data_IF_681495630209
#
_entry.id   IF_681495630209
#
_cell.length_a   1.000
_cell.length_b   1.000
_cell.length_c   1.000
_cell.angle_alpha   90.00
_cell.angle_beta   90.00
_cell.angle_gamma   90.00
#
_symmetry.space_group_name_H-M   'P 1'
#
loop_
_entity.id
_entity.type
_entity.pdbx_description
1 polymer ?
#
# COMPACT_ATOMS: atom_id res chain seq x y z
N UNK A 1 9.74 2.77 17.40
CA UNK A 1 10.72 2.52 18.32
C UNK A 1 10.07 2.61 19.59
N UNK A 2 9.02 3.36 20.09
CA UNK A 2 8.17 3.74 21.48
C UNK A 2 7.91 2.50 21.79
N UNK A 3 7.19 1.86 21.41
CA UNK A 3 5.52 0.69 21.45
C UNK A 3 7.37 -1.08 21.37
N UNK A 4 8.14 -0.55 20.66
CA UNK A 4 9.20 -1.59 20.65
C UNK A 4 10.06 -1.59 21.98
N UNK A 5 10.41 -0.33 22.43
CA UNK A 5 11.09 -0.01 23.83
C UNK A 5 10.14 -0.97 24.77
N UNK A 6 8.65 -0.37 25.15
CA UNK A 6 7.80 -0.75 25.55
C UNK A 6 7.48 -2.17 25.39
N UNK A 7 7.41 -3.30 24.35
CA UNK A 7 7.16 -4.18 24.33
C UNK A 7 8.37 -5.58 24.20
N UNK A 8 9.89 -5.10 24.17
CA UNK A 8 10.60 -5.47 24.48
C UNK A 8 10.48 -5.98 25.92
N UNK A 9 11.35 -7.34 25.65
CA UNK A 9 11.01 -8.33 27.20
C UNK A 9 12.43 -8.77 27.46
N UNK A 10 13.98 -8.72 26.89
CA UNK A 10 14.86 -8.36 26.89
C UNK A 10 15.87 -7.21 27.31
N UNK A 11 16.21 -7.38 29.07
CA UNK A 11 16.29 -5.62 29.54
C UNK A 11 17.71 -4.91 28.94
N UNK A 12 18.26 -5.85 28.41
CA UNK A 12 19.54 -5.72 27.65
C UNK A 12 19.34 -4.90 26.32
N UNK A 13 18.42 -5.66 25.45
CA UNK A 13 18.36 -5.05 24.17
C UNK A 13 16.82 -3.78 24.35
N UNK A 14 15.96 -3.61 25.71
CA UNK A 14 15.42 -2.40 25.71
C UNK A 14 15.77 -1.09 26.18
N UNK A 15 17.12 -1.33 27.10
CA UNK A 15 18.35 -0.54 27.43
C UNK A 15 18.75 0.18 25.93
N UNK A 16 19.07 -0.49 25.10
CA UNK A 16 20.36 -0.15 24.08
C UNK A 16 19.02 0.69 23.22
N UNK A 17 17.87 -0.03 23.17
CA UNK A 17 16.80 0.33 21.69
C UNK A 17 16.24 2.45 22.61
N UNK A 18 16.28 2.69 24.09
CA UNK A 18 16.09 3.73 24.53
C UNK A 18 17.43 4.40 24.24
N UNK A 19 18.23 4.28 24.26
CA UNK A 19 19.14 4.63 23.35
C UNK A 19 19.17 5.47 22.31
N UNK A 20 19.13 4.59 21.35
CA UNK A 20 19.15 5.23 19.94
C UNK A 20 17.81 5.98 19.83
N UNK A 21 16.22 5.38 20.40
CA UNK A 21 15.60 6.55 20.09
C UNK A 21 15.79 8.10 21.12
N UNK A 22 16.71 7.79 22.37
CA UNK A 22 17.12 9.35 22.31
C UNK A 22 18.37 9.99 22.07
N UNK A 23 18.94 9.54 21.03
CA UNK A 23 19.80 10.30 19.95
C UNK A 23 18.70 10.72 19.14
N UNK A 24 18.23 10.00 18.24
CA UNK A 24 16.95 10.31 16.87
C UNK A 24 16.17 10.86 17.42
N UNK A 25 15.26 10.53 18.33
CA UNK A 25 13.71 11.46 18.82
C UNK A 25 14.23 12.71 18.62
N UNK A 26 15.04 13.72 18.91
CA UNK A 26 15.76 15.00 19.15
C UNK A 26 15.17 15.25 17.63
N UNK A 27 16.39 15.11 16.89
CA UNK A 27 15.90 15.32 15.76
C UNK A 27 15.26 14.98 14.84
N UNK A 28 14.29 14.20 15.07
CA UNK A 28 13.38 13.53 14.05
C UNK A 28 12.01 14.61 14.52
N UNK A 29 11.96 15.50 15.80
CA UNK A 29 11.22 16.10 16.00
C UNK A 29 11.40 17.73 15.68
N UNK A 30 12.27 17.67 14.74
CA UNK A 30 13.02 19.19 14.28
C UNK A 30 12.88 18.87 12.78
N UNK A 31 12.78 17.91 12.40
CA UNK A 31 12.29 18.34 10.83
C UNK A 31 10.99 17.74 10.29
N UNK A 32 9.74 18.15 11.30
CA UNK A 32 8.62 17.77 10.77
C UNK A 32 8.07 16.40 10.58
N UNK A 33 8.66 15.45 10.89
CA UNK A 33 8.23 13.96 9.85
C UNK A 33 6.88 13.92 10.43
N UNK A 34 5.73 13.20 9.41
CA UNK A 34 4.18 12.74 10.19
C UNK A 34 4.21 11.49 10.40
N UNK A 35 3.43 11.06 11.19
CA UNK A 35 3.02 10.01 12.24
C UNK A 35 3.70 8.87 11.40
N UNK A 36 3.43 8.59 9.97
CA UNK A 36 3.77 7.40 8.76
C UNK A 36 5.44 7.43 8.44
N UNK A 37 5.76 8.84 8.42
CA UNK A 37 7.24 9.05 8.44
C UNK A 37 8.05 8.47 9.30
N UNK A 38 7.54 8.96 10.86
CA UNK A 38 8.21 8.50 11.98
C UNK A 38 8.08 7.06 12.02
N UNK A 39 7.35 6.12 11.57
CA UNK A 39 6.96 4.61 12.12
C UNK A 39 7.94 4.12 11.14
N UNK A 40 7.87 4.68 9.99
CA UNK A 40 9.08 4.13 8.63
C UNK A 40 10.73 4.36 9.36
N UNK A 41 10.76 5.41 9.65
CA UNK A 41 11.99 5.92 10.03
C UNK A 41 12.39 5.12 11.65
N UNK A 42 11.43 4.74 12.66
CA UNK A 42 11.66 3.92 13.36
C UNK A 42 12.17 2.30 13.11
N UNK A 43 11.50 2.16 12.02
CA UNK A 43 11.79 0.95 11.31
C UNK A 43 13.22 0.97 10.80
N UNK A 44 13.59 1.89 9.80
CA UNK A 44 15.08 2.12 9.14
C UNK A 44 16.03 1.91 10.47
N UNK A 45 16.09 3.22 11.08
CA UNK A 45 16.87 3.51 12.53
C UNK A 45 17.26 2.13 12.98
N UNK A 46 16.47 0.86 13.39
CA UNK A 46 16.36 -0.38 14.16
C UNK A 46 18.05 -0.93 13.58
N UNK A 47 17.04 -1.37 12.07
CA UNK A 47 17.81 -2.07 11.14
C UNK A 47 19.36 -1.72 11.08
N UNK A 48 19.29 -0.23 10.44
CA UNK A 48 20.50 0.59 10.04
C UNK A 48 21.79 0.34 10.98
N UNK A 49 20.97 0.61 12.60
CA UNK A 49 22.24 0.42 13.86
C UNK A 49 22.88 -0.91 14.23
N UNK A 50 21.52 -1.72 13.73
CA UNK A 50 22.06 -3.20 13.82
C UNK A 50 23.46 -3.23 12.88
N UNK A 51 23.02 -3.08 11.88
CA UNK A 51 24.00 -3.52 10.90
C UNK A 51 25.49 -2.80 11.11
N UNK A 52 25.29 -1.43 11.39
CA UNK A 52 26.74 -0.59 12.13
C UNK A 52 27.35 -0.57 13.09
N UNK A 53 27.11 -1.82 14.05
CA UNK A 53 27.16 -1.77 15.34
C UNK A 53 27.34 -0.94 16.40
N UNK A 54 26.05 -0.35 16.04
CA UNK A 54 25.97 0.88 17.07
C UNK A 54 24.92 2.45 16.36
N UNK A 55 24.30 2.93 17.34
CA UNK A 55 23.83 4.81 16.61
C UNK A 55 24.58 6.03 16.64
N UNK A 56 26.01 5.47 17.02
CA UNK A 56 26.73 6.67 16.85
C UNK A 56 27.36 6.30 15.23
N UNK A 57 27.14 5.35 14.51
CA UNK A 57 27.73 5.54 13.31
C UNK A 57 26.52 5.47 11.49
N UNK A 58 25.56 6.28 12.49
CA UNK A 58 24.87 6.35 11.43
C UNK A 58 23.80 7.96 11.60
N UNK A 59 24.29 8.30 10.33
CA UNK A 59 23.07 9.61 10.48
C UNK A 59 21.64 9.66 9.91
N UNK A 60 20.99 10.36 10.17
CA UNK A 60 19.31 10.79 9.87
C UNK A 60 19.58 10.94 7.84
N UNK A 61 20.74 11.34 8.05
CA UNK A 61 20.64 11.72 6.00
C UNK A 61 21.28 10.50 5.58
N UNK A 62 21.96 9.24 5.94
CA UNK A 62 22.52 8.04 5.57
C UNK A 62 20.85 7.34 5.32
N UNK A 63 20.37 7.70 6.93
CA UNK A 63 18.84 6.86 7.15
C UNK A 63 17.71 7.43 5.93
N UNK A 64 18.05 8.49 5.17
CA UNK A 64 17.07 8.86 4.57
C UNK A 64 17.45 8.85 3.45
N UNK A 65 19.10 8.58 2.94
CA UNK A 65 19.44 8.30 1.86
C UNK A 65 19.47 6.71 1.59
N UNK A 66 18.32 5.88 2.56
CA UNK A 66 18.54 4.67 2.71
C UNK A 66 16.93 4.43 3.12
N UNK A 67 16.12 6.06 2.46
CA UNK A 67 14.48 5.36 2.69
C UNK A 67 14.35 4.24 1.47
N UNK A 68 13.54 3.58 1.85
CA UNK A 68 12.55 2.35 1.38
C UNK A 68 10.80 2.66 1.16
N UNK A 69 10.75 2.24 0.17
CA UNK A 69 9.21 1.74 0.32
C UNK A 69 8.83 0.93 0.90
N UNK A 70 9.46 -0.42 1.38
CA UNK A 70 9.18 -1.04 2.35
C UNK A 70 8.45 -0.43 3.92
N UNK A 71 7.39 -0.70 4.69
CA UNK A 71 6.85 -0.37 5.84
C UNK A 71 6.90 -1.36 5.97
N UNK A 72 7.80 -1.55 7.51
CA UNK A 72 7.00 -2.66 8.47
C UNK A 72 5.74 -2.83 9.19
N UNK A 73 4.85 -3.43 8.95
CA UNK A 73 3.29 -3.41 9.41
C UNK A 73 3.02 -4.86 10.46
N UNK A 74 3.91 -5.91 10.43
CA UNK A 74 3.89 -6.99 11.69
C UNK A 74 5.15 -7.59 11.95
N UNK A 75 5.97 -7.24 12.51
CA UNK A 75 6.88 -7.98 12.85
C UNK A 75 7.31 -9.47 13.48
N UNK A 76 6.69 -10.12 13.64
CA UNK A 76 6.69 -10.88 14.65
C UNK A 76 5.83 -12.19 13.95
N UNK A 77 6.16 -13.69 13.85
CA UNK A 77 5.78 -14.68 13.19
C UNK A 77 6.71 -15.57 12.54
N UNK A 78 7.19 -16.79 12.39
CA UNK A 78 8.16 -17.78 11.52
C UNK A 78 7.33 -17.79 10.26
N UNK A 79 6.14 -17.68 9.66
CA UNK A 79 5.55 -17.91 7.99
C UNK A 79 6.75 -16.77 7.51
N UNK A 80 6.46 -17.29 5.94
CA UNK A 80 7.13 -16.61 5.10
C UNK A 80 6.56 -15.24 4.70
N UNK A 81 7.46 -14.04 4.02
CA UNK A 81 6.51 -12.83 4.82
C UNK A 81 6.04 -12.37 3.45
N UNK A 82 5.04 -11.53 3.97
CA UNK A 82 3.85 -10.92 2.90
C UNK A 82 3.94 -9.42 2.76
N UNK A 83 3.96 -9.15 1.29
CA UNK A 83 4.21 -8.27 0.99
C UNK A 83 2.88 -7.46 0.78
N UNK A 84 2.57 -6.51 1.12
CA UNK A 84 1.11 -6.02 0.51
C UNK A 84 1.44 -4.14 -0.19
N UNK A 85 0.84 -4.17 -1.25
CA UNK A 85 0.78 -2.98 -2.23
C UNK A 85 -0.53 -2.10 -1.92
N UNK A 86 -0.68 -1.12 -1.92
CA UNK A 86 -1.87 -0.25 -1.66
C UNK A 86 -2.42 -0.12 -3.30
N UNK A 87 -3.76 0.42 -3.04
CA UNK A 87 -4.01 0.89 -4.08
C UNK A 87 -3.73 2.74 -4.46
N UNK A 88 -4.50 3.24 -5.43
CA UNK A 88 -4.48 4.64 -5.86
C UNK A 88 -3.77 5.29 -4.93
N UNK A 89 -4.29 5.67 -3.49
CA UNK A 89 -3.67 5.96 -2.52
C UNK A 89 -2.02 6.35 -2.34
N UNK A 90 -1.65 4.67 -2.62
CA UNK A 90 -0.08 4.59 -2.61
C UNK A 90 0.50 4.54 -0.69
N UNK A 91 -0.53 4.78 -0.35
CA UNK A 91 -0.80 4.71 1.45
C UNK A 91 -0.56 3.32 2.17
N UNK A 92 -0.01 2.82 3.21
CA UNK A 92 -0.23 1.19 3.54
C UNK A 92 -1.00 1.26 4.61
N UNK A 93 -1.71 2.52 5.24
CA UNK A 93 -2.57 2.95 6.30
C UNK A 93 -3.81 2.03 6.22
N UNK A 94 -4.66 2.19 5.00
CA UNK A 94 -5.70 1.23 4.26
C UNK A 94 -5.60 -0.64 4.98
N UNK A 95 -4.27 -1.30 4.79
CA UNK A 95 -4.00 -2.24 5.04
C UNK A 95 -4.15 -2.63 7.10
N UNK A 96 -4.13 -1.37 7.47
CA UNK A 96 -4.28 -1.77 8.80
C UNK A 96 -4.89 -2.49 9.89
N UNK A 97 -6.18 -2.70 9.49
CA UNK A 97 -7.15 -3.57 9.95
C UNK A 97 -7.31 -5.27 9.40
N UNK A 98 -6.79 -5.16 8.00
CA UNK A 98 -5.82 -6.59 7.84
C UNK A 98 -4.69 -7.00 8.69
N UNK A 99 -3.47 -5.98 8.59
CA UNK A 99 -2.97 -6.57 9.37
C UNK A 99 -2.87 -7.09 10.73
N UNK A 100 -3.71 -6.33 11.41
CA UNK A 100 -3.87 -6.19 12.77
C UNK A 100 -4.47 -7.73 13.00
N UNK A 101 -5.51 -8.05 11.80
CA UNK A 101 -6.01 -9.24 11.96
C UNK A 101 -5.25 -10.58 11.52
N UNK A 102 -3.95 -10.35 10.63
CA UNK A 102 -2.81 -10.98 10.48
C UNK A 102 -1.61 -11.10 11.45
N UNK A 103 -1.39 -10.75 12.31
CA UNK A 103 -0.41 -10.42 12.86
C UNK A 103 0.17 -11.82 13.56
N UNK A 104 1.28 -12.16 14.03
CA UNK A 104 1.61 -13.31 14.97
C UNK A 104 1.83 -14.38 14.22
N UNK A 105 1.81 -14.58 13.08
CA UNK A 105 1.77 -15.88 12.68
C UNK A 105 2.91 -15.51 11.04
N UNK A 106 3.07 -14.46 10.65
CA UNK A 106 4.50 -14.58 9.69
C UNK A 106 4.49 -12.66 10.17
N UNK A 107 5.87 -12.53 9.48
CA UNK A 107 5.99 -10.78 9.31
C UNK A 107 5.28 -10.12 8.28
N UNK A 108 4.84 -9.29 8.18
CA UNK A 108 3.98 -8.38 7.15
C UNK A 108 4.60 -6.83 7.11
N UNK A 109 4.95 -6.52 5.62
CA UNK A 109 5.02 -5.56 5.39
C UNK A 109 4.43 -4.97 4.08
N UNK A 110 4.01 -3.03 4.37
CA UNK A 110 3.40 -2.60 3.09
C UNK A 110 4.18 -1.74 2.51
N UNK A 111 3.91 -1.57 0.83
CA UNK A 111 4.67 -0.85 -0.11
C UNK A 111 4.33 0.46 -0.16
N UNK A 112 5.21 1.25 -0.08
CA UNK A 112 4.90 2.81 0.32
C UNK A 112 5.37 3.71 -0.68
N UNK A 113 4.66 4.49 -1.73
CA UNK A 113 4.55 5.09 -2.82
C UNK A 113 5.51 5.54 -2.52
N UNK A 114 6.67 6.34 -3.66
CA UNK A 114 7.50 7.54 -3.84
C UNK A 114 6.40 8.87 -4.28
N UNK A 115 6.75 9.48 -3.25
CA UNK A 115 5.84 11.00 -3.62
C UNK A 115 5.31 11.26 -2.43
N UNK A 116 5.23 10.56 -1.55
CA UNK A 116 4.39 10.85 -0.33
C UNK A 116 4.73 11.83 0.41
N UNK A 117 5.81 12.12 0.60
CA UNK A 117 6.58 12.95 1.38
C UNK A 117 6.31 14.76 0.65
N UNK A 118 5.62 14.68 -0.11
CA UNK A 118 5.76 16.25 -1.53
C UNK A 118 6.59 16.72 -1.42
N UNK A 119 7.58 16.02 -1.67
CA UNK A 119 8.65 16.84 -2.43
C UNK A 119 9.45 15.30 -3.60
N UNK A 120 9.38 14.29 -3.24
CA UNK A 120 9.94 13.59 -3.98
C UNK A 120 8.33 13.28 -5.39
N UNK A 121 9.10 13.49 -6.77
CA UNK A 121 8.14 13.27 -7.92
C UNK A 121 7.48 11.80 -7.55
N UNK A 122 6.12 11.47 -7.93
CA UNK A 122 5.72 10.19 -8.25
C UNK A 122 6.16 9.49 -9.15
N UNK A 123 6.43 7.80 -9.46
CA UNK A 123 6.81 7.58 -10.95
C UNK A 123 5.14 7.03 -10.86
N UNK A 124 5.35 7.23 -12.50
CA UNK A 124 4.25 7.17 -13.63
C UNK A 124 4.31 6.11 -14.34
N UNK A 125 5.03 4.67 -13.94
CA UNK A 125 4.73 3.52 -15.39
C UNK A 125 4.94 2.74 -13.70
N UNK A 126 4.23 1.55 -14.04
CA UNK A 126 4.15 -0.11 -12.88
C UNK A 126 5.51 -0.66 -13.10
N UNK A 127 6.27 -0.83 -14.05
CA UNK A 127 7.67 -1.44 -14.46
C UNK A 127 9.07 -0.95 -13.78
N UNK A 128 8.86 0.76 -13.86
CA UNK A 128 10.00 1.15 -12.74
C UNK A 128 9.83 1.26 -11.35
N UNK A 129 8.21 1.55 -10.73
CA UNK A 129 7.71 1.55 -9.41
C UNK A 129 8.40 0.04 -8.89
N UNK A 130 7.83 -1.34 -9.76
CA UNK A 130 8.37 -2.67 -9.88
C UNK A 130 9.80 -2.26 -8.96
N UNK A 131 10.47 -2.34 -10.19
CA UNK A 131 11.83 -2.15 -10.39
C UNK A 131 12.78 -1.79 -8.79
N UNK A 132 12.21 -0.52 -8.40
CA UNK A 132 12.80 0.14 -7.21
C UNK A 132 12.80 -0.62 -5.59
N UNK A 133 11.62 -1.64 -5.93
CA UNK A 133 11.22 -2.28 -4.79
C UNK A 133 11.97 -3.55 -4.38
N UNK A 134 12.59 -4.31 -5.67
CA UNK A 134 12.55 -5.43 -5.90
C UNK A 134 13.91 -5.37 -4.47
N UNK A 135 15.22 -4.96 -4.57
CA UNK A 135 16.25 -5.51 -3.60
C UNK A 135 15.31 -5.31 -2.10
N UNK A 136 14.77 -4.55 -1.93
CA UNK A 136 13.91 -4.20 -0.26
C UNK A 136 13.17 -5.44 -0.10
N UNK A 137 12.28 -5.72 -0.87
CA UNK A 137 11.38 -7.23 -0.83
C UNK A 137 12.40 -8.38 -0.91
N UNK A 138 13.27 -8.79 -1.71
CA UNK A 138 13.88 -10.18 -1.43
C UNK A 138 15.02 -9.53 -0.25
N UNK A 139 15.83 -8.43 0.15
CA UNK A 139 16.29 -8.51 1.44
C UNK A 139 15.25 -8.57 2.95
N UNK A 140 14.31 -8.07 2.85
CA UNK A 140 13.14 -8.77 3.77
C UNK A 140 12.86 -10.22 3.69
N UNK A 141 12.16 -10.70 3.00
CA UNK A 141 12.31 -12.33 2.49
C UNK A 141 13.13 -13.06 2.13
N UNK A 142 14.55 -12.71 2.74
CA UNK A 142 15.81 -13.61 2.81
C UNK A 142 15.67 -14.88 2.18
N UNK A 143 15.87 -16.22 2.89
CA UNK A 143 15.56 -17.54 2.18
C UNK A 143 14.28 -17.63 2.15
N UNK A 144 13.03 -17.20 2.69
CA UNK A 144 11.87 -17.33 2.33
C UNK A 144 11.44 -16.92 0.93
N UNK A 145 10.25 -17.96 0.51
CA UNK A 145 9.42 -17.55 -0.70
C UNK A 145 8.55 -16.23 -0.30
N UNK A 146 8.09 -15.23 -1.36
CA UNK A 146 7.54 -14.13 -1.34
C UNK A 146 6.37 -14.45 -1.67
N UNK A 147 5.52 -13.67 -0.50
CA UNK A 147 4.18 -14.12 -0.70
C UNK A 147 3.93 -12.45 -0.63
N UNK A 148 2.73 -12.40 -2.04
CA UNK A 148 2.71 -10.78 -2.50
C UNK A 148 1.12 -10.58 -2.37
N UNK A 149 0.24 -9.47 -1.97
CA UNK A 149 -0.76 -9.08 -2.14
C UNK A 149 -1.16 -7.68 -2.71
N UNK A 150 -2.06 -7.21 -3.15
CA UNK A 150 -2.22 -6.27 -4.05
C UNK A 150 -4.00 -5.70 -3.80
N UNK A 151 -4.20 -4.60 -3.36
CA UNK A 151 -5.94 -4.01 -3.90
C UNK A 151 -5.66 -3.03 -4.59
N UNK A 152 -6.75 -3.04 -5.78
CA UNK A 152 -6.74 -2.23 -6.79
C UNK A 152 -5.59 -1.89 -7.56
N UNK A 153 -5.28 -0.87 -7.79
CA UNK A 153 -3.98 -0.39 -8.46
C UNK A 153 -2.40 -1.03 -7.64
N UNK A 154 -2.59 -1.87 -6.57
CA UNK A 154 -1.51 -2.19 -5.85
C UNK A 154 -1.73 -3.69 -6.70
N UNK A 155 -2.75 -4.59 -7.40
CA UNK A 155 -2.89 -5.83 -7.36
C UNK A 155 -1.93 -5.84 -8.71
N UNK A 156 -2.29 -4.83 -9.93
CA UNK A 156 -1.22 -4.82 -11.02
C UNK A 156 0.11 -4.57 -10.54
N UNK A 157 0.77 -3.77 -9.47
CA UNK A 157 2.03 -3.82 -9.60
C UNK A 157 2.81 -4.80 -8.87
N UNK A 158 1.53 -5.63 -7.61
CA UNK A 158 2.31 -6.86 -6.96
C UNK A 158 2.31 -7.96 -8.65
N UNK A 159 1.53 -7.85 -9.43
CA UNK A 159 1.74 -8.91 -10.57
C UNK A 159 2.99 -8.71 -11.06
N UNK A 160 3.17 -7.03 -11.20
CA UNK A 160 4.30 -6.62 -12.26
C UNK A 160 5.71 -7.33 -10.77
N UNK A 161 5.59 -6.80 -9.97
CA UNK A 161 6.68 -7.61 -8.80
C UNK A 161 7.23 -9.24 -9.00
N UNK A 162 5.59 -9.91 -9.08
CA UNK A 162 5.73 -11.39 -9.00
C UNK A 162 6.69 -11.59 -10.54
N UNK A 163 6.37 -10.67 -11.53
CA UNK A 163 7.09 -11.13 -12.62
C UNK A 163 8.67 -10.91 -12.73
N UNK A 164 8.87 -9.90 -12.01
CA UNK A 164 10.11 -9.11 -12.27
C UNK A 164 11.10 -9.74 -11.23
N UNK A 165 10.60 -10.45 -9.46
CA UNK A 165 11.00 -11.57 -9.22
C UNK A 165 11.25 -12.84 -9.85
N UNK A 166 10.05 -13.53 -10.27
CA UNK A 166 10.71 -14.83 -11.05
C UNK A 166 11.27 -14.91 -11.99
N UNK A 167 12.01 -13.38 -12.91
CA UNK A 167 12.53 -13.72 -13.88
C UNK A 167 14.39 -13.12 -13.47
N UNK A 168 14.21 -13.47 -12.16
CA UNK A 168 15.66 -13.08 -11.43
C UNK A 168 16.05 -14.33 -10.07
N UNK A 169 14.80 -15.42 -10.47
CA UNK A 169 15.03 -16.63 -10.71
C UNK A 169 14.58 -16.61 -8.45
N UNK A 170 13.82 -15.67 -8.01
CA UNK A 170 13.10 -15.61 -6.64
C UNK A 170 12.02 -16.29 -6.87
N UNK A 171 12.03 -17.20 -5.78
CA UNK A 171 10.61 -17.74 -5.38
C UNK A 171 9.31 -16.96 -4.72
N UNK A 172 8.43 -17.06 -6.03
CA UNK A 172 7.38 -16.52 -5.32
C UNK A 172 6.20 -17.19 -4.59
N UNK A 173 6.21 -17.81 -3.33
CA UNK A 173 5.11 -18.50 -3.28
C UNK A 173 3.45 -18.42 -3.30
N UNK A 174 3.04 -17.02 -3.54
CA UNK A 174 1.40 -16.91 -3.96
C UNK A 174 1.59 -15.12 -3.58
N UNK A 175 0.45 -15.05 -4.47
CA UNK A 175 0.43 -13.64 -5.09
C UNK A 175 -1.63 -13.10 -5.18
N UNK A 176 -2.40 -12.47 -3.97
CA UNK A 176 -3.11 -12.33 -3.83
C UNK A 176 -4.00 -10.94 -4.27
N UNK A 177 -4.78 -10.92 -4.97
CA UNK A 177 -5.49 -10.29 -5.89
C UNK A 177 -6.48 -9.27 -5.43
N UNK A 178 -6.53 -8.19 -4.73
CA UNK A 178 -7.65 -7.48 -4.15
C UNK A 178 -8.60 -6.98 -4.48
N UNK A 179 -9.57 -7.25 -5.24
CA UNK A 179 -10.85 -6.81 -5.87
C UNK A 179 -10.72 -5.98 -7.30
N UNK A 180 -9.40 -6.35 -8.21
CA UNK A 180 -9.08 -5.95 -9.59
C UNK A 180 -9.15 -7.11 -11.04
N UNK A 181 -8.90 -6.43 -11.84
CA UNK A 181 -9.22 -7.76 -13.37
C UNK A 181 -7.92 -7.78 -13.37
N UNK A 182 -7.06 -8.83 -14.67
CA UNK A 182 -6.15 -8.47 -14.72
C UNK A 182 -5.57 -7.36 -16.08
N UNK A 183 -5.20 -6.78 -15.84
CA UNK A 183 -4.45 -5.39 -16.73
C UNK A 183 -4.01 -5.68 -18.43
N UNK A 184 -5.16 -6.69 -19.03
CA UNK A 184 -5.02 -6.94 -19.75
C UNK A 184 -5.67 -5.94 -20.90
N UNK A 185 -5.97 -5.24 -20.67
CA UNK A 185 -6.99 -4.26 -21.65
C UNK A 185 -5.97 -3.16 -21.51
N UNK A 186 -6.62 -2.07 -22.90
CA UNK A 186 -5.60 -0.95 -22.82
C UNK A 186 -6.55 0.09 -21.70
N UNK A 187 -5.67 0.88 -20.93
CA UNK A 187 -6.44 2.01 -19.90
C UNK A 187 -6.62 2.95 -20.52
N UNK A 188 -7.86 3.02 -20.94
CA UNK A 188 -8.66 4.65 -21.41
C UNK A 188 -8.17 5.31 -20.58
N UNK A 189 -7.63 6.29 -20.08
CA UNK A 189 -7.37 7.32 -19.45
C UNK A 189 -8.27 8.44 -18.91
N UNK A 190 -9.79 7.60 -18.43
CA UNK A 190 -11.38 8.36 -18.17
C UNK A 190 -10.52 9.53 -17.61
N UNK A 191 -9.16 10.38 -16.77
CA UNK A 191 -9.02 10.83 -16.26
C UNK A 191 -8.65 12.15 -16.89
N UNK A 192 -8.22 11.95 -18.40
CA UNK A 192 -7.39 13.44 -19.04
C UNK A 192 -8.33 14.39 -19.29
N UNK A 193 -9.62 14.14 -18.66
CA UNK A 193 -10.81 15.51 -18.86
C UNK A 193 -10.68 15.96 -17.54
N UNK A 194 -10.13 15.26 -16.60
CA UNK A 194 -10.55 15.78 -14.78
C UNK A 194 -9.46 17.14 -14.71
N UNK A 195 -10.57 17.90 -14.22
CA UNK A 195 -9.85 19.12 -13.67
C UNK A 195 -9.16 19.22 -12.44
N UNK A 196 -8.60 20.09 -12.13
CA UNK A 196 -8.27 19.85 -10.84
C UNK A 196 -9.00 20.24 -9.52
N UNK A 197 -10.69 20.16 -9.67
CA UNK A 197 -11.75 19.93 -8.67
C UNK A 197 -11.80 18.55 -8.92
N UNK A 198 -11.97 18.25 -10.14
CA UNK A 198 -12.34 16.64 -10.53
C UNK A 198 -11.42 15.53 -9.27
N UNK A 199 -10.32 15.80 -9.47
CA UNK A 199 -9.39 14.95 -9.01
C UNK A 199 -9.35 14.82 -6.99
N UNK A 200 -9.63 16.17 -6.72
CA UNK A 200 -10.00 16.99 -5.39
C UNK A 200 -11.44 15.78 -4.70
N UNK A 201 -12.38 16.26 -6.18
CA UNK A 201 -13.60 15.00 -5.34
C UNK A 201 -13.51 14.09 -5.49
N UNK A 202 -13.03 13.84 -5.89
CA UNK A 202 -12.62 12.36 -6.11
C UNK A 202 -11.72 11.37 -5.09
N UNK A 203 -10.90 12.08 -4.96
CA UNK A 203 -10.11 11.37 -3.76
C UNK A 203 -11.05 11.63 -2.02
N UNK A 204 -11.66 13.14 -1.98
CA UNK A 204 -12.81 13.06 -0.81
C UNK A 204 -13.78 12.19 -0.85
N UNK A 205 -14.25 12.10 -2.25
CA UNK A 205 -15.86 11.03 -2.36
C UNK A 205 -14.26 9.18 -1.53
N UNK A 206 -13.60 9.10 -2.33
CA UNK A 206 -13.22 7.30 -1.90
C UNK A 206 -12.67 7.70 -0.30
N UNK A 207 -12.60 8.75 0.10
CA UNK A 207 -12.13 9.22 1.36
C UNK A 207 -13.49 8.96 2.57
N UNK A 208 -14.60 9.71 2.17
CA UNK A 208 -16.40 8.97 2.62
C UNK A 208 -16.54 7.87 2.12
N UNK A 209 -15.89 6.86 1.39
CA UNK A 209 -16.39 5.80 1.18
C UNK A 209 -16.10 4.80 2.51
N UNK A 210 -14.30 5.05 2.36
CA UNK A 210 -13.36 3.86 3.22
C UNK A 210 -14.05 3.99 4.73
N UNK A 211 -14.10 5.87 4.90
CA UNK A 211 -14.21 6.38 6.61
C UNK A 211 -15.59 6.13 7.10
N UNK A 212 -16.23 6.11 6.19
CA UNK A 212 -17.81 6.91 6.64
C UNK A 212 -18.14 8.18 6.89
N UNK A 213 -17.11 8.95 7.20
CA UNK A 213 -16.68 10.29 7.55
C UNK A 213 -17.68 11.19 5.80
N UNK A 214 -18.19 12.24 6.56
CA UNK A 214 -19.00 13.15 5.85
C UNK A 214 -17.77 14.29 5.70
N UNK A 215 -17.02 14.33 4.39
CA UNK A 215 -16.11 15.64 4.04
C UNK A 215 -16.68 16.44 3.74
N UNK A 216 -17.87 16.76 2.74
CA UNK A 216 -18.52 17.73 2.13
C UNK A 216 -17.91 18.41 0.97
N UNK A 217 -16.65 18.22 0.51
CA UNK A 217 -16.13 18.93 -0.22
C UNK A 217 -16.44 19.49 -1.19
N UNK A 218 -17.46 18.58 -1.73
CA UNK A 218 -18.22 19.13 -3.33
C UNK A 218 -18.89 20.54 -3.03
N UNK A 219 -19.83 20.04 -1.85
CA UNK A 219 -20.77 21.28 -1.12
C UNK A 219 -20.04 22.43 -0.58
N UNK A 220 -18.78 22.50 -0.29
CA UNK A 220 -17.88 23.47 -0.13
C UNK A 220 -17.38 24.44 -1.16
N UNK A 221 -16.69 23.22 -2.18
CA UNK A 221 -16.16 23.75 -3.67
C UNK A 221 -16.72 24.59 -4.23
N UNK A 222 -18.30 24.21 -4.12
CA UNK A 222 -19.37 24.90 -5.07
C UNK A 222 -19.43 26.10 -4.16
N UNK A 223 -20.07 26.08 -3.20
CA UNK A 223 -20.35 27.29 -1.87
C UNK A 223 -18.97 28.46 -1.93
N UNK A 224 -17.86 28.19 -2.52
CA UNK A 224 -16.70 29.24 -2.31
C UNK A 224 -16.70 29.55 -3.75
N UNK A 225 -17.39 29.21 -4.87
CA UNK A 225 -17.41 29.53 -6.36
C UNK A 225 -15.79 29.10 -6.89
N UNK A 226 -15.18 27.77 -6.17
CA UNK A 226 -14.19 27.73 -6.76
C UNK A 226 -14.22 26.96 -8.33
N UNK A 227 -13.51 27.88 -9.41
CA UNK A 227 -13.57 27.12 -10.88
C UNK A 227 -12.39 25.95 -11.14
N UNK A 228 -12.96 25.38 -11.87
CA UNK A 228 -12.47 23.93 -12.18
C UNK A 228 -11.27 24.07 -12.58
N UNK A 229 -10.25 24.40 -12.79
CA UNK A 229 -9.01 25.10 -12.87
C UNK A 229 -8.45 25.56 -11.65
N UNK A 230 -9.13 25.87 -10.49
CA UNK A 230 -8.20 26.56 -9.67
C UNK A 230 -7.54 25.14 -8.46
N UNK A 231 -7.05 24.73 -8.53
CA UNK A 231 -6.41 23.66 -8.32
C UNK A 231 -5.55 24.02 -6.74
N UNK A 232 -5.21 24.68 -6.62
CA UNK A 232 -5.28 25.99 -5.18
C UNK A 232 -5.50 25.55 -4.28
N UNK A 233 -6.93 26.57 -4.85
CA UNK A 233 -7.95 27.06 -4.06
C UNK A 233 -8.82 25.56 -3.69
N UNK A 234 -8.84 24.49 -4.39
CA UNK A 234 -9.44 23.08 -4.41
C UNK A 234 -8.67 22.39 -3.12
N UNK A 235 -7.48 22.51 -3.24
CA UNK A 235 -6.64 21.70 -2.43
C UNK A 235 -7.16 22.48 -1.40
N UNK A 236 -6.56 23.86 -0.72
CA UNK A 236 -7.14 24.44 0.12
C UNK A 236 -8.48 24.18 1.13
N UNK A 237 -9.48 23.83 0.05
CA UNK A 237 -10.99 23.07 0.76
C UNK A 237 -10.48 22.02 0.91
N UNK A 238 -9.80 20.90 0.44
CA UNK A 238 -9.82 19.78 0.60
C UNK A 238 -8.80 19.52 2.40
N UNK A 239 -7.64 20.40 1.98
CA UNK A 239 -7.14 20.50 3.75
C UNK A 239 -7.86 20.70 4.61
N UNK A 240 -8.51 22.08 4.87
CA UNK A 240 -9.58 22.18 5.60
C UNK A 240 -10.46 21.21 5.80
N UNK A 241 -11.16 20.54 4.99
CA UNK A 241 -12.57 19.67 5.31
C UNK A 241 -11.85 18.53 5.95
N UNK A 242 -10.43 17.72 5.86
CA UNK A 242 -10.00 16.51 6.36
C UNK A 242 -9.16 17.27 7.18
N UNK A 243 -8.57 18.10 7.71
CA UNK A 243 -8.30 18.58 9.04
C UNK A 243 -9.59 19.01 10.16
N UNK A 244 -10.50 19.50 9.54
CA UNK A 244 -12.22 19.17 10.39
C UNK A 244 -12.62 18.04 10.82
N UNK A 245 -12.31 17.26 9.99
CA UNK A 245 -13.08 15.49 10.23
C UNK A 245 -11.98 15.01 11.34
N UNK A 246 -10.59 15.62 11.30
CA UNK A 246 -9.18 14.93 12.00
C UNK A 246 -9.00 13.52 11.29
N UNK A 247 -9.27 13.31 9.67
CA UNK A 247 -8.71 12.34 9.08
C UNK A 247 -7.05 12.53 8.51
N UNK A 248 -7.01 14.23 8.48
CA UNK A 248 -5.79 14.81 8.26
C UNK A 248 -4.56 15.48 9.78
N UNK A 249 -4.16 15.32 10.37
CA UNK A 249 -3.98 15.66 11.67
C UNK A 249 -3.50 17.38 11.13
N UNK A 250 -4.38 18.55 12.27
CA UNK A 250 -3.76 19.71 11.88
C UNK A 250 -2.55 20.24 11.89
N UNK A 251 -1.12 19.46 12.60
CA UNK A 251 -0.34 19.83 12.59
C UNK A 251 0.55 18.84 11.16
N UNK A 252 -0.11 18.61 10.75
CA UNK A 252 0.75 17.38 9.55
C UNK A 252 0.98 18.74 8.56
N UNK A 253 2.15 18.72 8.16
CA UNK A 253 2.75 19.45 7.12
C UNK A 253 1.38 19.52 5.42
N UNK A 254 1.22 20.23 4.88
CA UNK A 254 0.78 20.58 3.89
C UNK A 254 0.91 19.74 2.53
N UNK A 255 2.36 19.86 2.50
CA UNK A 255 3.15 19.46 1.34
C UNK A 255 2.94 17.82 1.46
N UNK A 256 2.86 17.26 2.69
CA UNK A 256 2.66 15.74 2.74
C UNK A 256 1.00 15.58 1.84
N UNK A 257 0.67 16.43 2.23
CA UNK A 257 -0.81 15.89 1.67
C UNK A 257 -1.00 16.76 0.28
N UNK A 258 -0.19 17.40 -0.41
CA UNK A 258 -0.28 17.68 -1.54
C UNK A 258 0.55 16.32 -2.41
N UNK A 259 1.40 15.80 -1.39
CA UNK A 259 2.10 14.40 -2.23
C UNK A 259 1.34 13.61 -2.00
N UNK A 260 0.42 13.44 -0.88
CA UNK A 260 -0.38 12.46 -1.16
C UNK A 260 -1.72 12.59 -2.33
N UNK A 261 -1.98 13.70 -3.12
CA UNK A 261 -2.86 13.84 -4.03
C UNK A 261 -2.34 13.89 -5.14
N UNK A 262 -1.11 14.01 -5.29
CA UNK A 262 -0.08 13.88 -6.26
C UNK A 262 0.04 12.37 -7.23
N UNK A 263 0.42 11.58 -6.25
CA UNK A 263 0.50 10.11 -5.86
C UNK A 263 -0.88 9.70 -6.17
N UNK A 264 -1.93 9.61 -5.83
CA UNK A 264 -3.11 9.43 -6.15
C UNK A 264 -3.60 9.97 -7.38
N UNK A 265 -3.42 10.57 -7.73
CA UNK A 265 -3.12 11.10 -9.25
C UNK A 265 -2.74 10.03 -10.54
N UNK A 266 -1.20 10.41 -10.18
CA UNK A 266 -0.31 9.43 -10.86
C UNK A 266 -0.71 8.42 -10.85
N UNK A 267 -0.89 7.34 -9.69
CA UNK A 267 -1.61 5.86 -9.89
C UNK A 267 -2.91 6.03 -10.56
N UNK A 268 -3.57 6.58 -10.35
CA UNK A 268 -4.74 6.51 -11.60
C UNK A 268 -4.60 6.81 -12.82
N UNK A 269 -3.82 7.84 -12.97
CA UNK A 269 -3.14 7.82 -14.09
C UNK A 269 -2.31 7.23 -15.41
N UNK A 270 -2.08 6.05 -14.43
CA UNK A 270 -0.75 5.23 -14.39
C UNK A 270 -1.50 4.21 -15.89
N UNK A 271 -1.06 4.00 -17.38
CA UNK A 271 -1.55 3.05 -17.72
C UNK A 271 -0.33 2.08 -17.67
N UNK A 272 -1.17 0.43 -17.41
CA UNK A 272 -0.06 -0.73 -17.38
C UNK A 272 -1.12 -1.54 -17.88
N UNK A 273 -0.76 -2.42 -19.21
CA UNK A 273 -1.00 -3.81 -20.09
C UNK A 273 0.59 -4.48 -19.71
N UNK A 274 -0.43 -5.82 -18.94
CA UNK A 274 0.90 -6.75 -18.33
C UNK A 274 1.14 -7.29 -19.70
N UNK A 275 2.43 -7.05 -19.57
CA UNK A 275 3.06 -8.45 -20.86
C UNK A 275 2.53 -9.96 -20.50
N UNK A 276 2.35 -10.13 -21.88
CA UNK A 276 1.71 -11.73 -22.22
C UNK A 276 3.20 -12.50 -21.23
N UNK A 277 2.00 -13.52 -20.60
CA UNK A 277 3.20 -14.16 -19.53
C UNK A 277 2.12 -15.53 -19.18
N UNK A 278 2.72 -16.43 -18.55
CA UNK A 278 2.11 -17.37 -18.35
C UNK A 278 2.53 -18.24 -16.92
N UNK A 279 2.78 -17.09 -15.89
CA UNK A 279 3.28 -16.95 -14.74
C UNK A 279 2.77 -18.31 -14.01
N UNK A 280 4.30 -19.03 -13.12
CA UNK A 280 3.37 -20.41 -12.20
C UNK A 280 3.40 -19.92 -11.10
N UNK A 281 2.66 -19.24 -10.54
CA UNK A 281 2.66 -18.43 -9.16
C UNK A 281 1.11 -18.84 -8.87
N UNK A 282 0.94 -19.60 -7.55
CA UNK A 282 -0.50 -19.56 -6.90
C UNK A 282 -1.29 -18.25 -7.16
N UNK A 283 -2.22 -18.09 -7.60
CA UNK A 283 -3.14 -16.53 -7.44
C UNK A 283 -4.61 -16.60 -7.01
N UNK A 284 -4.54 -15.77 -5.83
CA UNK A 284 -5.93 -16.03 -5.51
C UNK A 284 -6.54 -14.74 -5.80
N UNK A 285 -7.92 -14.45 -6.17
CA UNK A 285 -8.34 -13.12 -6.23
C UNK A 285 -10.18 -13.16 -5.44
N UNK A 286 -9.17 -12.26 -4.82
CA UNK A 286 -10.71 -11.38 -3.72
C UNK A 286 -11.36 -10.75 -4.22
N UNK A 287 -12.55 -11.18 -4.45
CA UNK A 287 -13.63 -10.04 -5.11
C UNK A 287 -14.76 -9.61 -3.63
N UNK A 288 -14.95 -8.39 -3.98
CA UNK A 288 -16.36 -8.00 -3.14
C UNK A 288 -17.51 -8.24 -3.63
N UNK A 289 -18.33 -8.90 -2.28
CA UNK A 289 -19.53 -8.87 -2.92
C UNK A 289 -20.37 -8.19 -3.28
N UNK A 290 -20.09 -6.81 -3.26
CA UNK A 290 -20.85 -5.36 -3.36
C UNK A 290 -20.08 -4.67 -5.00
N UNK A 291 -20.31 -5.05 -6.13
CA UNK A 291 -19.48 -4.51 -7.15
C UNK A 291 -20.47 -3.31 -7.24
N UNK A 292 -18.99 -2.17 -7.00
CA UNK A 292 -19.11 -0.41 -7.68
C UNK A 292 -18.35 -0.38 -8.59
N UNK A 293 -19.21 -0.23 -9.77
CA UNK A 293 -18.15 -0.05 -10.89
C UNK A 293 -17.89 1.55 -10.90
N UNK A 294 -17.94 2.43 -9.81
CA UNK A 294 -17.15 4.09 -9.53
C UNK A 294 -15.10 3.92 -9.97
N UNK A 295 -15.96 4.35 -11.18
CA UNK A 295 -13.99 4.82 -11.61
C UNK A 295 -13.59 3.39 -12.42
N UNK A 296 -13.99 2.21 -12.41
CA UNK A 296 -13.73 0.99 -14.06
C UNK A 296 -14.18 1.78 -14.75
N UNK A 297 -13.28 1.77 -15.55
CA UNK A 297 -13.45 2.33 -17.20
C UNK A 297 -14.00 0.94 -17.88
N UNK A 298 -14.93 0.91 -18.99
CA UNK A 298 -15.42 0.07 -19.42
C UNK A 298 -15.13 -0.95 -20.28
N UNK A 299 -13.26 -0.43 -20.65
CA UNK A 299 -12.26 -1.84 -20.71
C UNK A 299 -12.17 -2.40 -19.82
N UNK A 300 -11.87 -2.12 -18.34
CA UNK A 300 -11.82 -2.84 -16.91
C UNK A 300 -12.71 -3.99 -16.91
N UNK A 301 -13.81 -3.11 -17.19
CA UNK A 301 -15.47 -3.96 -16.87
C UNK A 301 -15.66 -4.68 -18.11
N UNK A 302 -15.17 -4.68 -19.14
CA UNK A 302 -15.28 -6.18 -20.18
C UNK A 302 -14.34 -7.26 -19.48
N UNK A 303 -13.14 -6.98 -18.59
CA UNK A 303 -12.14 -7.86 -18.27
C UNK A 303 -13.02 -8.42 -17.34
N UNK A 304 -13.43 -7.81 -16.29
CA UNK A 304 -13.94 -8.17 -15.11
C UNK A 304 -15.26 -9.51 -15.83
N UNK A 305 -15.63 -9.11 -16.45
CA UNK A 305 -16.78 -10.23 -16.94
C UNK A 305 -16.19 -11.63 -17.35
N UNK A 306 -15.17 -11.64 -17.58
CA UNK A 306 -14.05 -12.65 -18.36
C UNK A 306 -14.06 -14.02 -16.68
N UNK A 307 -14.27 -14.93 -17.08
CA UNK A 307 -13.31 -16.15 -16.02
C UNK A 307 -12.27 -15.86 -14.90
N UNK A 308 -12.66 -15.65 -14.11
CA UNK A 308 -10.95 -15.08 -12.82
C UNK A 308 -10.61 -13.70 -13.54
N UNK A 309 -11.81 -12.65 -13.87
CA UNK A 309 -11.33 -11.83 -14.20
C UNK A 309 -10.24 -11.37 -15.31
N UNK A 310 -10.27 -12.10 -15.96
CA UNK A 310 -9.06 -11.93 -17.13
C UNK A 310 -7.21 -13.02 -16.28
N UNK A 311 -7.29 -13.07 -15.54
CA UNK A 311 -6.15 -13.25 -14.41
C UNK A 311 -5.77 -14.64 -15.02
N UNK A 312 -6.52 -15.90 -15.53
CA UNK A 312 -6.35 -17.01 -16.18
C UNK A 312 -5.06 -16.33 -17.63
N UNK A 313 -5.26 -15.47 -18.31
CA UNK A 313 -4.51 -14.88 -19.42
C UNK A 313 -2.77 -14.99 -18.96
N UNK A 314 -3.18 -14.37 -17.98
CA UNK A 314 -1.65 -13.89 -17.57
C UNK A 314 -0.56 -14.98 -16.06
N UNK A 315 -1.73 -16.06 -15.07
CA UNK A 315 -1.05 -16.75 -14.77
C UNK A 315 -1.79 -18.10 -14.43
N UNK A 316 -1.12 -18.98 -14.46
CA UNK A 316 -1.63 -20.39 -14.30
C UNK A 316 -2.21 -20.78 -12.35
N UNK A 317 -3.52 -21.37 -12.66
CA UNK A 317 -3.69 -22.22 -11.12
C UNK A 317 -4.48 -21.04 -10.41
N UNK A 318 -5.20 -20.20 -11.07
CA UNK A 318 -6.09 -18.79 -10.73
C UNK A 318 -7.04 -19.61 -9.72
N UNK A 319 -7.24 -18.85 -8.23
CA UNK A 319 -8.39 -19.41 -7.58
C UNK A 319 -9.03 -18.07 -7.50
N UNK A 320 -11.03 -17.57 -6.46
CA UNK A 320 -11.10 -16.98 -6.44
C UNK A 320 -12.03 -16.93 -5.30
N UNK A 321 -12.06 -16.56 -4.68
CA UNK A 321 -13.21 -15.68 -3.38
C UNK A 321 -13.54 -14.55 -3.25
N UNK A 322 -14.81 -15.09 -3.18
CA UNK A 322 -15.99 -13.37 -2.93
C UNK A 322 -15.40 -13.18 -1.08
N UNK A 323 -15.35 -12.03 -0.87
CA UNK A 323 -15.40 -11.61 0.35
C UNK A 323 -17.12 -10.41 0.95
N UNK A 324 -17.01 -10.21 1.72
CA UNK A 324 -18.21 -8.97 2.17
C UNK A 324 -17.53 -7.63 2.01
N UNK A 325 -18.27 -6.36 1.73
CA UNK A 325 -18.24 -5.32 1.60
C UNK A 325 -17.91 -4.79 0.41
N UNK A 326 -17.84 -3.48 -0.42
CA UNK A 326 -17.58 -3.21 -2.05
C UNK A 326 -16.01 -3.14 -1.82
N UNK A 327 -15.63 -2.51 -3.02
CA UNK A 327 -14.26 -2.37 -3.48
C UNK A 327 -13.13 -1.65 -2.43
N UNK A 328 -13.51 -0.83 -1.29
CA UNK A 328 -12.71 0.03 -0.72
C UNK A 328 -13.34 -0.31 1.07
N UNK A 329 -14.60 -1.03 0.83
CA UNK A 329 -14.83 -1.51 2.20
C UNK A 329 -14.60 -3.08 2.57
N UNK A 330 -13.96 -3.70 1.78
CA UNK A 330 -13.63 -4.95 2.17
C UNK A 330 -12.41 -4.69 2.66
N UNK A 331 -11.35 -3.71 3.07
CA UNK A 331 -10.31 -3.53 3.84
C UNK A 331 -10.96 -3.06 5.16
N UNK A 332 -12.04 -2.89 5.33
CA UNK A 332 -12.51 -2.19 7.00
C UNK A 332 -13.58 -2.84 7.55
N UNK A 333 -13.35 -2.65 8.98
CA UNK A 333 -14.41 -3.24 9.97
C UNK A 333 -15.48 -3.12 9.69
N UNK A 334 -16.45 -4.15 9.55
CA UNK A 334 -16.50 -5.31 9.69
C UNK A 334 -15.79 -6.11 8.70
N UNK A 335 -15.77 -6.11 7.57
CA UNK A 335 -16.01 -6.66 6.39
C UNK A 335 -14.34 -7.72 5.95
N UNK A 336 -13.63 -6.75 6.68
CA UNK A 336 -11.68 -7.12 6.30
C UNK A 336 -11.68 -8.12 7.29
N UNK A 337 -12.50 -8.81 8.48
CA UNK A 337 -12.17 -9.84 8.98
C UNK A 337 -12.65 -11.68 8.26
N UNK A 338 -13.51 -11.08 6.97
CA UNK A 338 -13.67 -12.43 6.14
C UNK A 338 -12.60 -12.29 5.37
N UNK A 339 -11.93 -11.06 4.86
CA UNK A 339 -10.77 -11.60 3.75
C UNK A 339 -9.44 -11.72 4.75
N UNK A 340 -9.44 -11.04 6.00
CA UNK A 340 -8.36 -11.66 6.57
C UNK A 340 -8.40 -13.45 6.90
N UNK A 341 -9.59 -14.20 7.20
CA UNK A 341 -9.61 -15.41 6.99
C UNK A 341 -9.47 -15.83 5.79
N UNK A 342 -9.89 -15.50 4.58
CA UNK A 342 -9.10 -15.80 3.55
C UNK A 342 -8.39 -16.01 3.37
N UNK A 343 -7.11 -14.74 3.15
CA UNK A 343 -6.14 -15.03 3.46
C UNK A 343 -5.23 -15.52 3.96
N UNK A 344 -5.73 -16.15 5.39
CA UNK A 344 -4.92 -17.15 6.04
C UNK A 344 -5.37 -18.28 5.14
N UNK A 345 -6.31 -18.45 5.09
CA UNK A 345 -6.52 -20.01 4.57
C UNK A 345 -6.13 -20.04 2.81
N UNK A 346 -5.66 -19.15 2.16
CA UNK A 346 -5.51 -19.03 1.00
C UNK A 346 -3.54 -19.23 1.29
N UNK A 347 -3.01 -18.94 2.33
CA UNK A 347 -1.62 -18.75 3.25
C UNK A 347 -1.50 -20.08 3.29
N UNK A 348 -2.46 -20.98 4.19
CA UNK A 348 -2.07 -22.23 4.56
C UNK A 348 -1.25 -23.10 4.13
N UNK A 349 -0.80 -23.96 4.34
CA UNK A 349 0.64 -24.80 3.43
C UNK A 349 -0.72 -26.16 3.06
N UNK A 350 -0.94 -25.81 1.52
CA UNK A 350 -1.39 -27.71 1.57
C UNK A 350 -0.86 -28.42 1.86
N UNK A 351 -1.92 -29.06 2.34
CA UNK A 351 -1.36 -30.63 2.76
C UNK A 351 -0.79 -31.70 1.98
N UNK A 352 0.40 -32.10 1.81
CA UNK A 352 0.79 -33.30 0.92
C UNK A 352 0.25 -34.18 1.17
N UNK A 353 -0.37 -34.57 0.15
CA UNK A 353 -0.80 -36.10 -0.10
C UNK A 353 -0.03 -36.80 0.16
N UNK A 354 0.04 -37.33 1.36
CA UNK A 354 1.56 -38.65 1.70
C UNK A 354 1.04 -39.66 0.45
N UNK A 355 1.57 -39.53 -0.90
CA UNK A 355 1.81 -40.93 -1.85
C UNK A 355 2.39 -41.85 -0.71
N UNK A 356 1.18 -43.02 -0.20
CA UNK A 356 1.25 -44.00 0.23
C UNK A 356 2.26 -45.00 -0.93
#
# INVERSE_FOLDING_TARGET
MKDLIREEEDEAHKRWLRKIWKVFSREIKTRAYNKTQRIILDGLIAQAVERSGGPDNVTIDQLEAAWTPLATLARHGSGAPLFLFPGAGGNVLAFEPLVRRLAGTRPVYGIQAVGLDGHTPPYTDVPTMAAVMLTAIETAAGTHPVLLAGHSFGGSLAFEVARQLRARGTTVGWLGIFDTPAPIFDAEDVTQSWSETDWVRRLAGDIEQMTGARLGVDAALTAHGVIATDGARAFEVLAERLVATGWWPADAPRHALAGYLNVYRANLATRYRAPASALDVPLTLFTAAVQDLHGTTPAAAAVQQQPGWGWPHLVRGVSQQEVPGDHLGMLTEPHVAALAEAVRAALAPVPHAVST
#
